data_IF_806940843546
#
_entry.id   IF_806940843546
#
_cell.length_a   1.000
_cell.length_b   1.000
_cell.length_c   1.000
_cell.angle_alpha   90.00
_cell.angle_beta   90.00
_cell.angle_gamma   90.00
#
_symmetry.space_group_name_H-M   'P 1'
#
loop_
_entity.id
_entity.type
_entity.pdbx_description
1 polymer ?
#
# COMPACT_ATOMS: atom_id res chain seq x y z
N UNK A 1 -6.62 -72.83 -14.79
CA UNK A 1 -4.89 -71.79 -14.64
C UNK A 1 -4.96 -70.64 -15.12
N UNK A 2 -4.64 -69.41 -14.46
CA UNK A 2 -4.70 -67.88 -14.90
C UNK A 2 -2.74 -68.10 -14.89
N UNK A 3 -2.13 -68.42 -15.99
CA UNK A 3 -0.74 -68.42 -16.03
C UNK A 3 -0.79 -67.42 -17.68
N UNK A 4 -1.00 -66.56 -16.66
CA UNK A 4 -0.62 -64.81 -17.95
C UNK A 4 -0.43 -63.48 -16.85
N UNK A 5 0.52 -63.44 -16.70
CA UNK A 5 0.89 -61.68 -15.62
C UNK A 5 0.38 -60.45 -16.89
N UNK A 6 -0.73 -60.20 -16.93
CA UNK A 6 -1.61 -59.32 -18.03
C UNK A 6 -2.69 -58.29 -17.00
N UNK A 7 -2.30 -57.24 -16.92
CA UNK A 7 -3.20 -56.66 -17.04
C UNK A 7 -5.01 -57.19 -17.18
N UNK A 8 -5.54 -56.56 -15.80
CA UNK A 8 -6.82 -56.54 -16.55
C UNK A 8 -7.98 -56.00 -17.56
N UNK A 9 -7.25 -54.48 -17.17
CA UNK A 9 -7.51 -53.86 -18.70
C UNK A 9 -5.90 -53.87 -19.55
N UNK A 10 -5.81 -54.12 -20.71
CA UNK A 10 -4.08 -54.25 -21.16
C UNK A 10 -4.23 -53.19 -22.25
N UNK A 11 -5.04 -51.87 -21.84
CA UNK A 11 -4.90 -50.69 -22.37
C UNK A 11 -4.73 -49.77 -21.05
N UNK A 12 -4.67 -50.24 -20.39
CA UNK A 12 -4.98 -49.05 -18.77
C UNK A 12 -5.35 -47.70 -19.15
N UNK A 13 -6.60 -47.80 -19.58
CA UNK A 13 -7.55 -46.78 -20.01
C UNK A 13 -7.29 -46.34 -21.02
N UNK A 14 -5.74 -46.39 -21.50
CA UNK A 14 -5.60 -45.71 -22.66
C UNK A 14 -4.69 -44.74 -22.06
N UNK A 15 -4.51 -45.00 -21.11
CA UNK A 15 -3.60 -44.01 -19.99
C UNK A 15 -2.79 -44.38 -19.16
N UNK A 16 -1.93 -45.79 -19.69
CA UNK A 16 -0.68 -45.99 -19.19
C UNK A 16 -0.58 -47.24 -19.89
N UNK A 17 0.36 -48.02 -19.13
CA UNK A 17 1.50 -49.32 -20.26
C UNK A 17 1.09 -50.41 -19.56
N UNK A 18 1.02 -51.73 -19.41
CA UNK A 18 0.68 -52.75 -18.58
C UNK A 18 2.25 -53.19 -18.93
N UNK A 19 2.55 -53.53 -17.38
CA UNK A 19 3.98 -54.26 -17.27
C UNK A 19 3.73 -55.21 -16.10
N UNK A 20 3.93 -56.48 -16.21
CA UNK A 20 3.93 -57.15 -15.32
C UNK A 20 2.80 -57.71 -14.61
N UNK A 21 1.81 -57.29 -15.14
CA UNK A 21 0.00 -57.44 -14.49
C UNK A 21 -0.37 -55.88 -13.58
N UNK A 22 0.69 -54.91 -13.70
CA UNK A 22 0.35 -53.93 -12.99
C UNK A 22 0.41 -53.09 -14.33
N UNK A 23 -0.90 -51.83 -14.00
CA UNK A 23 -0.85 -50.64 -15.22
C UNK A 23 0.52 -49.39 -14.63
N UNK A 24 1.44 -49.01 -15.19
CA UNK A 24 2.16 -47.70 -15.11
C UNK A 24 1.24 -46.49 -16.03
N UNK A 25 1.23 -46.27 -15.35
CA UNK A 25 -0.42 -44.67 -15.72
C UNK A 25 1.14 -43.77 -16.37
N UNK A 26 0.39 -42.61 -17.82
CA UNK A 26 1.09 -41.91 -18.16
C UNK A 26 0.88 -40.40 -17.12
N UNK A 27 1.86 -39.19 -17.01
CA UNK A 27 1.61 -38.13 -16.08
C UNK A 27 0.08 -37.73 -15.96
N UNK A 28 -0.30 -37.21 -15.26
CA UNK A 28 -1.75 -36.63 -14.94
C UNK A 28 -3.28 -37.84 -14.69
N UNK A 29 -2.56 -39.45 -14.94
CA UNK A 29 -3.08 -40.42 -14.38
C UNK A 29 -2.86 -41.35 -13.59
N UNK A 30 -4.01 -41.93 -12.60
CA UNK A 30 -3.59 -42.74 -11.78
C UNK A 30 -4.83 -43.43 -11.28
N UNK A 31 -5.14 -44.34 -10.29
CA UNK A 31 -6.57 -45.46 -10.41
C UNK A 31 -5.62 -46.65 -10.91
N UNK A 32 -5.91 -47.92 -10.39
CA UNK A 32 -5.60 -48.95 -10.55
C UNK A 32 -5.65 -49.58 -11.96
N UNK A 33 -5.85 -49.10 -13.29
CA UNK A 33 -6.26 -48.75 -14.52
C UNK A 33 -6.14 -47.48 -15.13
N UNK A 34 -5.42 -46.78 -14.59
CA UNK A 34 -5.76 -45.14 -15.05
C UNK A 34 -6.54 -44.76 -15.62
N UNK A 35 -7.68 -44.90 -14.73
CA UNK A 35 -8.64 -44.25 -15.12
C UNK A 35 -9.47 -43.07 -14.53
N UNK A 36 -8.54 -42.77 -13.35
CA UNK A 36 -8.74 -41.44 -12.79
C UNK A 36 -7.60 -40.28 -13.18
N UNK A 37 -8.24 -39.80 -13.52
CA UNK A 37 -7.47 -37.79 -13.63
C UNK A 37 -6.87 -37.70 -12.73
N UNK A 38 -5.24 -37.92 -12.30
CA UNK A 38 -4.88 -37.43 -10.79
C UNK A 38 -4.93 -35.60 -11.15
N UNK A 39 -5.13 -35.28 -10.43
CA UNK A 39 -5.31 -33.64 -10.23
C UNK A 39 -4.03 -33.44 -10.85
N UNK A 40 -3.88 -32.50 -11.69
CA UNK A 40 -2.97 -32.16 -12.73
C UNK A 40 -2.52 -30.89 -12.22
N UNK A 41 -1.04 -30.60 -11.72
CA UNK A 41 -1.09 -29.45 -10.80
C UNK A 41 -1.38 -27.80 -11.59
N UNK A 42 -2.53 -27.36 -10.72
CA UNK A 42 -3.17 -25.85 -11.22
C UNK A 42 -1.49 -25.18 -11.76
N UNK A 43 -1.72 -24.84 -12.81
CA UNK A 43 -0.44 -24.19 -13.95
C UNK A 43 0.87 -24.81 -13.64
N UNK A 44 1.21 -25.75 -13.18
CA UNK A 44 2.37 -27.04 -12.84
C UNK A 44 3.03 -25.80 -11.60
N UNK A 45 2.50 -25.74 -10.73
CA UNK A 45 2.93 -24.89 -9.38
C UNK A 45 3.75 -23.46 -9.98
N UNK A 46 3.24 -22.91 -11.26
CA UNK A 46 4.02 -21.47 -11.86
C UNK A 46 5.19 -22.14 -12.50
N UNK A 47 5.69 -22.98 -12.71
CA UNK A 47 6.86 -23.32 -12.29
C UNK A 47 7.94 -23.48 -11.50
N UNK A 48 7.70 -22.32 -10.19
CA UNK A 48 8.46 -22.29 -9.07
C UNK A 48 7.71 -23.27 -7.76
N UNK A 49 7.99 -24.40 -8.12
CA UNK A 49 7.26 -25.67 -6.97
C UNK A 49 6.91 -26.88 -7.33
N UNK A 50 6.73 -27.52 -6.45
CA UNK A 50 6.99 -29.08 -6.87
C UNK A 50 5.60 -29.74 -6.55
N UNK A 51 4.14 -30.57 -7.21
CA UNK A 51 2.99 -30.64 -6.57
C UNK A 51 2.92 -32.05 -6.03
N UNK A 52 2.16 -31.74 -4.93
CA UNK A 52 2.45 -32.81 -3.66
C UNK A 52 0.79 -33.96 -4.30
N UNK A 53 0.88 -34.64 -5.19
CA UNK A 53 -0.58 -35.74 -4.87
C UNK A 53 -1.53 -36.18 -4.53
N UNK A 54 -0.68 -36.15 -2.95
CA UNK A 54 -1.90 -36.50 -2.22
C UNK A 54 -2.68 -35.66 -1.04
N UNK A 55 -1.96 -34.28 -1.17
CA UNK A 55 -2.79 -32.85 -0.87
C UNK A 55 -3.39 -32.29 -2.03
N UNK A 56 -3.30 -32.32 -2.96
CA UNK A 56 -3.73 -31.55 -4.12
C UNK A 56 -2.75 -30.31 -4.00
N UNK A 57 -1.48 -30.02 -3.54
CA UNK A 57 -1.14 -28.77 -2.94
C UNK A 57 0.20 -28.76 -3.87
N UNK A 58 0.47 -27.45 -4.06
CA UNK A 58 1.88 -26.89 -4.20
C UNK A 58 3.02 -26.91 -3.27
N UNK A 59 3.97 -27.62 -3.39
CA UNK A 59 5.35 -27.21 -2.60
C UNK A 59 6.44 -26.31 -3.38
N UNK A 60 6.13 -24.81 -2.80
CA UNK A 60 6.95 -23.93 -3.62
C UNK A 60 8.18 -23.43 -3.45
N UNK A 61 8.82 -23.47 -4.29
CA UNK A 61 10.61 -23.17 -4.39
C UNK A 61 10.77 -22.16 -3.18
N UNK A 62 12.13 -22.19 -2.49
CA UNK A 62 12.98 -20.74 -2.13
C UNK A 62 12.48 -19.37 -2.46
N UNK A 63 11.64 -18.43 -1.72
CA UNK A 63 11.08 -17.33 -2.57
C UNK A 63 10.00 -17.24 -3.20
N UNK A 64 8.88 -18.42 -2.94
CA UNK A 64 7.89 -18.44 -3.64
C UNK A 64 6.75 -18.80 -2.67
N UNK A 65 5.64 -18.36 -3.05
CA UNK A 65 4.58 -18.53 -1.72
C UNK A 65 3.03 -19.07 -2.52
N UNK A 66 2.17 -19.37 -1.89
CA UNK A 66 0.90 -19.12 -2.46
C UNK A 66 0.31 -20.85 -2.79
N UNK A 67 -0.99 -21.43 -3.26
CA UNK A 67 -1.45 -22.37 -3.31
C UNK A 67 -0.82 -22.68 -4.93
N UNK A 68 -0.43 -21.84 -5.60
CA UNK A 68 0.22 -22.66 -6.92
C UNK A 68 1.18 -21.95 -7.03
N UNK A 69 1.98 -21.59 -5.80
CA UNK A 69 3.47 -20.67 -6.37
C UNK A 69 3.48 -19.45 -7.02
N UNK A 70 2.42 -18.85 -7.46
CA UNK A 70 2.34 -17.67 -8.21
C UNK A 70 3.05 -16.47 -7.79
N UNK A 71 3.20 -16.33 -6.41
CA UNK A 71 3.48 -15.18 -5.29
C UNK A 71 5.36 -15.27 -4.87
N UNK A 72 5.95 -14.11 -5.47
CA UNK A 72 7.52 -13.96 -4.96
C UNK A 72 7.63 -13.43 -3.39
N UNK A 73 8.07 -14.13 -2.71
CA UNK A 73 8.56 -13.95 -1.33
C UNK A 73 9.39 -12.58 -1.17
N UNK A 74 8.83 -11.47 -0.80
CA UNK A 74 9.91 -10.18 -1.00
C UNK A 74 10.72 -10.42 0.51
N UNK A 75 11.67 -9.78 1.11
CA UNK A 75 12.36 -9.64 2.38
C UNK A 75 11.40 -8.89 3.00
N UNK A 76 10.14 -7.89 2.88
CA UNK A 76 9.42 -6.89 3.01
C UNK A 76 8.25 -7.16 2.92
N UNK A 77 6.86 -7.21 3.12
CA UNK A 77 5.38 -7.28 2.63
C UNK A 77 5.47 -6.20 2.29
N UNK A 78 5.22 -5.62 0.78
CA UNK A 78 4.97 -4.87 0.14
C UNK A 78 3.85 -4.00 0.09
N UNK A 79 2.96 -4.57 0.61
CA UNK A 79 1.57 -4.73 1.12
C UNK A 79 0.50 -4.23 0.05
N UNK A 80 -0.46 -3.42 0.34
CA UNK A 80 -1.50 -2.87 -0.79
C UNK A 80 -1.12 -2.41 -1.73
N UNK A 81 0.29 -1.96 -1.46
CA UNK A 81 0.26 -0.36 -2.76
C UNK A 81 2.09 -0.80 -3.41
N UNK A 82 2.37 -1.95 -3.46
CA UNK A 82 3.75 -2.70 -3.68
C UNK A 82 2.99 -3.93 -4.71
N UNK A 83 4.42 -3.86 -5.19
CA UNK A 83 4.45 -5.16 -6.31
C UNK A 83 5.99 -5.56 -5.92
N UNK A 84 5.94 -7.25 -5.47
CA UNK A 84 7.14 -7.72 -5.35
C UNK A 84 8.21 -7.82 -6.13
N UNK A 85 9.34 -7.59 -6.76
CA UNK A 85 9.66 -7.73 -8.26
C UNK A 85 11.59 -8.11 -7.52
N UNK A 86 12.06 -9.12 -8.12
CA UNK A 86 13.24 -9.34 -7.67
C UNK A 86 13.80 -8.94 -5.85
N UNK A 87 12.86 -9.97 -5.11
CA UNK A 87 13.13 -9.57 -4.11
C UNK A 87 13.00 -8.48 -3.09
N UNK A 88 12.80 -7.56 -3.90
CA UNK A 88 12.57 -5.88 -3.39
C UNK A 88 11.07 -5.67 -4.07
N UNK A 89 10.76 -4.40 -2.85
CA UNK A 89 8.94 -3.90 -3.48
C UNK A 89 9.25 -2.72 -4.53
N UNK A 90 8.36 -2.59 -5.40
CA UNK A 90 8.18 -1.69 -6.44
C UNK A 90 6.66 -1.00 -5.81
N UNK A 91 7.17 0.27 -5.57
CA UNK A 91 5.49 0.94 -4.83
C UNK A 91 5.19 1.95 -6.05
N UNK A 92 3.70 1.74 -5.95
CA UNK A 92 2.78 2.34 -6.82
C UNK A 92 2.93 3.71 -6.92
N UNK A 93 2.82 4.91 -7.64
CA UNK A 93 2.62 6.22 -7.15
C UNK A 93 2.39 6.83 -6.02
N UNK A 94 2.97 7.88 -5.37
CA UNK A 94 2.52 8.14 -4.33
C UNK A 94 2.95 7.64 -2.48
N UNK A 95 3.40 6.49 -3.43
CA UNK A 95 4.37 5.38 -2.52
C UNK A 95 5.55 5.30 -2.02
N UNK A 96 6.15 5.23 -0.81
CA UNK A 96 7.37 4.68 -0.99
C UNK A 96 8.13 4.15 0.09
N UNK A 97 9.35 3.95 0.87
CA UNK A 97 9.45 2.83 2.01
C UNK A 97 10.00 1.78 1.29
N UNK A 98 10.27 0.84 2.45
CA UNK A 98 11.20 -0.52 2.14
C UNK A 98 9.73 -1.34 1.70
N UNK A 99 8.71 -1.34 2.29
CA UNK A 99 7.28 -1.93 1.94
C UNK A 99 6.56 -1.02 1.25
N UNK A 100 6.56 -0.19 0.66
CA UNK A 100 5.91 0.81 0.43
C UNK A 100 4.22 1.10 1.31
N UNK A 101 4.59 1.52 2.12
CA UNK A 101 3.96 1.58 3.63
C UNK A 101 4.04 2.84 3.98
N UNK A 102 4.64 4.18 2.83
CA UNK A 102 5.16 5.55 3.34
C UNK A 102 4.63 6.35 2.48
N UNK A 103 3.15 6.93 2.39
CA UNK A 103 2.67 8.03 1.43
C UNK A 103 3.87 9.16 1.16
N UNK A 104 4.14 9.18 -0.11
CA UNK A 104 5.03 10.36 -0.26
C UNK A 104 4.46 11.95 -0.22
N UNK A 105 5.51 12.67 0.38
CA UNK A 105 4.95 14.24 0.65
C UNK A 105 6.17 14.90 -0.45
N UNK A 106 5.18 16.28 -0.72
CA UNK A 106 5.68 17.09 -1.37
C UNK A 106 7.72 17.19 -0.78
N UNK A 107 8.18 17.83 -2.08
CA UNK A 107 9.98 17.88 -1.55
C UNK A 107 10.00 18.93 -1.06
N UNK A 108 8.87 20.60 -0.97
CA UNK A 108 8.90 21.34 -0.65
C UNK A 108 8.61 21.35 1.25
N UNK A 109 8.48 20.46 1.81
CA UNK A 109 7.46 20.03 2.79
C UNK A 109 8.56 19.62 4.05
N UNK A 110 10.12 19.34 3.27
CA UNK A 110 11.01 18.73 4.65
C UNK A 110 11.82 20.22 4.70
N UNK A 111 11.29 21.26 4.44
CA UNK A 111 12.41 22.42 4.46
C UNK A 111 11.69 23.23 5.85
N UNK A 112 10.22 23.12 6.00
CA UNK A 112 9.33 24.00 7.23
C UNK A 112 8.32 23.29 7.74
N UNK A 113 8.41 21.41 7.36
CA UNK A 113 7.26 20.96 8.12
C UNK A 113 8.04 19.22 8.58
N UNK A 114 6.86 18.51 9.01
CA UNK A 114 7.20 17.16 8.82
C UNK A 114 6.12 16.38 8.13
N UNK A 115 6.40 15.66 7.22
CA UNK A 115 5.33 14.54 6.42
C UNK A 115 4.83 13.79 7.68
N UNK A 116 3.69 13.50 7.64
CA UNK A 116 2.96 12.83 8.25
C UNK A 116 1.71 12.18 7.19
N UNK A 117 1.90 10.51 6.74
CA UNK A 117 0.83 10.16 5.85
C UNK A 117 0.66 10.94 5.03
N UNK A 118 1.61 11.82 3.85
CA UNK A 118 1.18 12.43 2.86
C UNK A 118 1.09 13.72 3.17
N UNK A 119 0.96 13.99 3.57
CA UNK A 119 0.54 15.67 4.58
C UNK A 119 1.53 15.97 5.24
N UNK A 120 1.48 17.54 5.14
CA UNK A 120 2.99 18.33 5.94
C UNK A 120 2.13 18.80 6.71
N UNK A 121 2.73 18.46 7.95
CA UNK A 121 2.80 19.35 9.67
C UNK A 121 3.62 20.18 9.39
N UNK A 122 3.10 21.41 8.91
CA UNK A 122 4.18 22.74 8.96
C UNK A 122 5.09 23.31 10.61
N UNK A 123 5.96 23.54 10.40
CA UNK A 123 6.47 23.87 11.82
C UNK A 123 6.05 25.56 12.27
N UNK A 124 5.96 26.18 13.24
CA UNK A 124 6.01 27.50 13.67
C UNK A 124 6.33 28.38 13.29
N UNK A 125 5.13 29.19 12.34
CA UNK A 125 5.42 30.52 11.28
C UNK A 125 5.63 29.70 9.44
N UNK A 126 4.69 28.68 9.78
CA UNK A 126 4.95 28.24 8.24
C UNK A 126 3.22 27.78 7.91
N UNK A 127 2.92 27.73 6.53
CA UNK A 127 1.79 27.62 6.70
C UNK A 127 1.21 27.32 4.74
N UNK A 128 0.17 26.78 4.21
CA UNK A 128 0.17 26.57 3.26
C UNK A 128 0.04 24.61 3.14
N UNK A 129 -0.13 24.12 1.62
CA UNK A 129 -0.43 22.90 1.83
C UNK A 129 0.92 21.76 2.03
N UNK A 130 2.47 22.84 1.53
CA UNK A 130 3.57 22.29 0.95
C UNK A 130 4.79 23.16 2.35
N UNK A 131 4.41 23.77 3.14
CA UNK A 131 4.89 24.96 4.08
C UNK A 131 5.55 25.86 3.46
N UNK A 132 5.18 26.55 2.76
CA UNK A 132 6.05 27.22 1.50
C UNK A 132 5.68 28.63 1.84
N UNK A 133 4.41 29.05 2.51
CA UNK A 133 4.44 30.31 2.82
C UNK A 133 4.04 31.06 4.47
N UNK A 134 5.59 31.75 4.70
CA UNK A 134 5.88 31.70 6.02
C UNK A 134 4.83 33.27 6.54
N UNK A 135 4.77 32.68 7.62
CA UNK A 135 3.90 34.00 8.31
C UNK A 135 3.93 35.14 8.51
N UNK A 136 5.75 35.33 8.76
CA UNK A 136 5.77 36.46 9.10
C UNK A 136 5.68 37.67 8.20
N UNK A 137 4.99 37.17 6.93
CA UNK A 137 4.71 38.08 6.09
C UNK A 137 3.21 38.70 5.96
N UNK A 138 2.30 37.51 7.41
CA UNK A 138 0.89 38.89 7.84
C UNK A 138 1.04 39.79 8.78
N UNK A 139 2.37 39.74 9.55
CA UNK A 139 2.54 40.03 10.22
C UNK A 139 3.13 41.71 10.47
N UNK A 140 3.73 41.85 9.07
CA UNK A 140 3.76 43.53 8.50
C UNK A 140 2.48 43.97 8.09
N UNK A 141 1.80 43.38 7.14
CA UNK A 141 0.24 43.99 7.43
C UNK A 141 -0.76 43.76 8.59
N UNK A 142 -0.79 43.32 9.63
CA UNK A 142 -1.23 43.27 10.80
C UNK A 142 -0.82 44.21 11.82
N UNK A 143 0.50 43.87 11.73
CA UNK A 143 1.00 45.30 13.16
C UNK A 143 0.83 46.36 12.62
N UNK A 144 0.85 46.81 11.16
CA UNK A 144 0.53 48.21 10.24
C UNK A 144 -0.92 48.45 10.53
N UNK A 145 -1.58 47.51 10.51
CA UNK A 145 -2.92 47.53 11.21
C UNK A 145 -3.42 48.03 12.22
N UNK A 146 -2.89 46.88 13.51
CA UNK A 146 -2.92 47.20 14.78
C UNK A 146 -1.91 48.34 15.25
N UNK A 147 -0.95 49.06 14.63
CA UNK A 147 -0.58 50.51 15.00
C UNK A 147 -1.27 51.42 14.61
N UNK A 148 -1.92 51.49 13.25
CA UNK A 148 -2.73 52.17 12.96
C UNK A 148 -4.12 52.18 13.67
N UNK A 149 -4.63 51.14 14.09
CA UNK A 149 -5.76 51.01 15.13
C UNK A 149 -5.66 51.82 16.31
N UNK A 150 -4.32 51.59 17.07
CA UNK A 150 -3.74 52.34 18.07
C UNK A 150 -3.97 53.30 17.88
N UNK A 151 -3.34 53.73 17.22
CA UNK A 151 -3.15 55.41 16.95
C UNK A 151 -4.60 55.98 16.31
N UNK A 152 -5.24 54.94 16.08
CA UNK A 152 -6.82 55.76 15.88
C UNK A 152 -7.67 55.80 17.25
N UNK A 153 -7.19 54.96 17.85
CA UNK A 153 -7.99 55.06 19.48
C UNK A 153 -7.15 56.30 20.12
N UNK A 154 -5.77 56.51 19.77
CA UNK A 154 -5.33 57.63 20.90
C UNK A 154 -5.84 58.89 20.22
N UNK A 155 -5.93 59.06 19.11
CA UNK A 155 -6.24 60.78 18.14
C UNK A 155 -7.38 61.15 18.17
N UNK A 156 -9.14 60.25 19.16
CA UNK A 156 -9.97 60.77 19.49
C UNK A 156 -10.85 61.61 18.89
N UNK A 157 -11.20 61.15 17.33
CA UNK A 157 -11.56 61.48 16.58
C UNK A 157 -12.90 60.33 16.23
N UNK A 158 -13.35 60.24 16.83
CA UNK A 158 -15.20 59.61 16.83
C UNK A 158 -15.80 60.97 17.11
N UNK A 159 -16.21 61.60 15.57
CA UNK A 159 -17.46 62.46 15.71
C UNK A 159 -18.57 61.77 14.62
N UNK A 160 -19.05 60.89 15.10
CA UNK A 160 -20.39 60.16 14.71
C UNK A 160 -20.81 59.00 14.36
N UNK A 161 -21.91 58.71 15.57
CA UNK A 161 -22.60 57.31 15.82
C UNK A 161 -22.98 56.73 14.70
N UNK A 162 -22.18 55.81 13.97
CA UNK A 162 -22.63 55.36 12.85
C UNK A 162 -22.07 53.59 12.92
N UNK A 163 -20.74 53.44 13.47
CA UNK A 163 -20.67 52.59 13.18
C UNK A 163 -20.06 51.06 14.01
N UNK A 164 -21.50 51.35 15.02
CA UNK A 164 -21.35 50.12 16.08
C UNK A 164 -21.64 48.59 15.86
N UNK A 165 -22.35 48.18 14.69
CA UNK A 165 -22.77 47.28 13.81
C UNK A 165 -21.33 46.29 14.02
N UNK A 166 -20.23 46.84 13.21
CA UNK A 166 -19.07 46.07 12.88
C UNK A 166 -17.89 45.69 13.87
N UNK A 167 -18.27 45.91 15.51
CA UNK A 167 -17.10 45.79 16.30
C UNK A 167 -17.34 44.23 17.22
N UNK A 168 -18.30 43.29 16.55
CA UNK A 168 -18.56 41.99 17.05
C UNK A 168 -17.76 41.30 16.58
N UNK A 169 -16.63 41.42 15.31
CA UNK A 169 -15.69 40.83 14.68
C UNK A 169 -14.57 41.19 15.39
N UNK A 170 -13.77 42.54 15.73
CA UNK A 170 -12.71 42.78 16.25
C UNK A 170 -12.43 42.22 17.48
N UNK A 171 -13.28 41.78 18.19
CA UNK A 171 -13.20 40.98 20.12
C UNK A 171 -12.88 40.04 19.59
N UNK A 172 -13.16 39.00 18.41
CA UNK A 172 -12.87 37.69 18.14
C UNK A 172 -11.17 37.57 18.09
N UNK A 173 -10.81 39.13 17.08
CA UNK A 173 -9.17 39.11 16.67
C UNK A 173 -8.20 39.42 17.78
N UNK A 174 -8.87 40.24 18.92
CA UNK A 174 -7.87 40.57 20.29
C UNK A 174 -7.28 40.00 20.73
N UNK A 175 -8.94 38.53 21.12
CA UNK A 175 -8.11 37.96 21.88
C UNK A 175 -7.12 36.64 21.29
N UNK A 176 -6.81 36.71 20.02
CA UNK A 176 -5.78 35.59 19.10
C UNK A 176 -4.36 36.61 19.73
N UNK A 177 -4.56 37.81 19.95
CA UNK A 177 -3.20 38.78 19.96
C UNK A 177 -2.63 38.35 21.97
N UNK A 178 -3.75 38.29 22.53
CA UNK A 178 -3.36 37.33 24.00
C UNK A 178 -2.54 36.29 23.91
N UNK A 179 -2.62 35.40 23.14
CA UNK A 179 -1.66 34.18 23.24
C UNK A 179 -0.81 33.61 22.33
N UNK A 180 0.46 34.51 22.63
CA UNK A 180 1.45 34.35 21.39
C UNK A 180 2.62 34.57 23.10
N UNK A 181 3.26 33.84 23.54
CA UNK A 181 4.01 34.63 24.78
C UNK A 181 4.98 35.24 24.09
#
# INVERSE_FOLDING_TARGET
PMTQLDCLDPTCSNNGICVNGECHCKPGWGGLHCELPRAQCPDQCHGHGAFIPDTGLCSCDPNWMGPDCSMEVCSVDCGTHGVCMGGACRCEEGWTGAGCDQRVCNPLCIKHGTCKDGKCQCHQGWNGEHCTIAMSIYINSLSFLCLHGYFIALSGIFHSMALLVSFQHLFQNVLYCSKIP
#
